data_IF_634374346486
#
_entry.id   IF_634374346486
#
_cell.length_a   1.000
_cell.length_b   1.000
_cell.length_c   1.000
_cell.angle_alpha   90.00
_cell.angle_beta   90.00
_cell.angle_gamma   90.00
#
_symmetry.space_group_name_H-M   'P 1'
#
loop_
_entity.id
_entity.type
_entity.pdbx_description
1 polymer ?
#
# COMPACT_ATOMS: atom_id res chain seq x y z
N UNK A 1 5.63 25.36 -28.50
CA UNK A 1 6.34 24.57 -27.15
C UNK A 1 4.79 24.70 -26.34
N UNK A 2 4.25 23.60 -25.99
CA UNK A 2 2.86 23.65 -25.30
C UNK A 2 3.74 23.52 -23.47
N UNK A 3 2.18 23.81 -22.93
CA UNK A 3 2.87 23.96 -21.36
C UNK A 3 3.04 21.98 -21.23
N UNK A 4 2.75 21.46 -21.33
CA UNK A 4 2.86 20.06 -21.31
C UNK A 4 4.73 19.42 -22.00
N UNK A 5 5.03 20.41 -23.22
CA UNK A 5 6.22 20.03 -23.24
C UNK A 5 7.63 20.87 -22.27
N UNK A 6 6.67 21.90 -21.64
CA UNK A 6 7.31 22.80 -20.58
C UNK A 6 7.60 21.85 -19.42
N UNK A 7 6.57 21.52 -18.65
CA UNK A 7 6.53 20.93 -17.65
C UNK A 7 7.41 19.31 -18.05
N UNK A 8 7.38 18.53 -19.01
CA UNK A 8 8.26 17.47 -18.91
C UNK A 8 9.71 17.90 -19.56
N UNK A 9 10.25 18.75 -19.89
CA UNK A 9 11.58 19.29 -19.95
C UNK A 9 12.19 19.67 -18.61
N UNK A 10 11.05 20.29 -17.47
CA UNK A 10 11.38 20.39 -16.27
C UNK A 10 11.14 19.60 -15.15
N UNK A 11 10.59 18.08 -15.66
CA UNK A 11 10.25 17.20 -14.97
C UNK A 11 11.16 16.79 -13.27
N UNK A 12 10.59 16.61 -12.41
CA UNK A 12 11.55 16.70 -11.09
C UNK A 12 12.08 15.75 -11.01
N UNK A 13 13.18 14.79 -10.87
CA UNK A 13 14.16 13.55 -10.97
C UNK A 13 14.00 13.17 -9.26
N UNK A 14 13.28 12.10 -8.75
CA UNK A 14 12.86 12.18 -7.50
C UNK A 14 14.40 11.05 -7.45
N UNK A 15 15.34 11.50 -6.18
CA UNK A 15 16.15 10.85 -6.25
C UNK A 15 16.04 9.69 -4.75
N UNK A 16 16.20 8.73 -4.41
CA UNK A 16 15.83 7.63 -3.22
C UNK A 16 17.05 7.38 -2.72
N UNK A 17 17.55 7.03 -1.71
CA UNK A 17 18.48 6.26 -0.92
C UNK A 17 18.46 4.78 -0.62
N UNK A 18 19.34 4.28 -1.14
CA UNK A 18 19.96 3.05 -1.25
C UNK A 18 19.04 2.42 0.14
N UNK A 19 18.52 1.90 -0.01
CA UNK A 19 17.34 0.85 1.14
C UNK A 19 16.19 1.45 1.72
N UNK A 20 15.72 3.08 1.10
CA UNK A 20 14.37 2.94 1.25
C UNK A 20 13.33 1.72 0.57
N UNK A 21 12.25 1.44 1.38
CA UNK A 21 11.58 0.54 0.97
C UNK A 21 10.33 0.55 0.67
N UNK A 22 9.97 2.46 0.76
CA UNK A 22 8.24 3.10 0.00
C UNK A 22 8.92 4.18 -1.23
N UNK A 23 8.59 3.70 -2.52
CA UNK A 23 8.39 4.24 -3.56
C UNK A 23 6.95 4.49 -4.04
N UNK A 24 7.28 6.01 -4.01
CA UNK A 24 5.67 6.77 -4.50
C UNK A 24 5.42 6.06 -5.60
N UNK A 25 4.14 5.17 -5.23
CA UNK A 25 3.32 4.65 -6.46
C UNK A 25 1.89 4.88 -6.41
N UNK A 26 1.17 4.53 -7.38
CA UNK A 26 -0.31 5.41 -8.06
C UNK A 26 -1.18 5.00 -6.94
N UNK A 27 -1.40 5.48 -6.09
CA UNK A 27 -2.61 5.38 -5.10
C UNK A 27 -3.85 4.71 -5.68
N UNK A 28 -4.29 4.96 -6.44
CA UNK A 28 -5.63 3.82 -7.41
C UNK A 28 -5.14 2.43 -7.12
N UNK A 29 -3.92 1.92 -8.21
CA UNK A 29 -3.09 0.67 -8.00
C UNK A 29 -3.00 0.19 -6.88
N UNK A 30 -2.10 0.64 -5.95
CA UNK A 30 -2.16 0.22 -4.60
C UNK A 30 -3.16 0.16 -4.14
N UNK A 31 -4.67 0.51 -4.02
CA UNK A 31 -5.87 0.41 -2.98
C UNK A 31 -6.98 -0.75 -4.16
N UNK A 32 -6.31 -0.87 -5.26
CA UNK A 32 -6.92 -1.57 -5.62
C UNK A 32 -6.19 -3.21 -5.77
N UNK A 33 -5.48 -3.02 -5.04
CA UNK A 33 -4.41 -4.36 -4.48
C UNK A 33 -4.69 -4.71 -3.16
N UNK A 34 -5.32 -4.25 -2.85
CA UNK A 34 -5.68 -4.11 -0.67
C UNK A 34 -6.51 -4.31 -0.27
N UNK A 35 -7.17 -4.86 0.46
CA UNK A 35 -8.11 -5.16 1.19
C UNK A 35 -8.15 -4.28 2.56
N UNK A 36 -9.74 -4.37 2.91
CA UNK A 36 -9.84 -3.46 4.44
C UNK A 36 -9.78 -3.87 5.25
N UNK A 37 -9.46 -3.22 6.89
CA UNK A 37 -9.76 -4.46 7.66
C UNK A 37 -10.02 -3.78 8.84
N UNK A 38 -10.67 -3.69 9.90
CA UNK A 38 -10.83 -3.48 11.13
C UNK A 38 -10.29 -4.51 12.33
N UNK A 39 -9.19 -4.06 13.43
CA UNK A 39 -8.77 -4.85 14.64
C UNK A 39 -9.24 -4.16 15.63
N UNK A 40 -9.78 -5.19 16.46
CA UNK A 40 -9.84 -4.49 17.75
C UNK A 40 -8.46 -4.64 18.77
N UNK A 41 -8.89 -4.30 20.05
CA UNK A 41 -7.38 -4.97 20.68
C UNK A 41 -6.99 -6.37 21.40
N UNK A 42 -7.99 -6.90 21.35
CA UNK A 42 -7.97 -8.64 21.20
C UNK A 42 -7.38 -9.84 20.25
N UNK A 43 -7.18 -8.64 18.83
CA UNK A 43 -6.36 -9.00 17.52
C UNK A 43 -7.79 -9.94 17.07
N UNK A 44 -9.43 -9.35 17.15
CA UNK A 44 -10.04 -10.32 16.35
C UNK A 44 -10.09 -9.03 15.24
N UNK A 45 -10.36 -9.94 13.94
CA UNK A 45 -10.33 -9.45 12.46
C UNK A 45 -11.45 -8.98 11.62
N UNK A 46 -11.83 -8.00 11.46
CA UNK A 46 -12.76 -7.79 10.61
C UNK A 46 -12.87 -7.83 8.90
N UNK A 47 -13.17 -8.18 8.07
CA UNK A 47 -13.07 -7.94 6.93
C UNK A 47 -13.65 -6.52 6.23
N UNK A 48 -13.86 -5.82 6.00
CA UNK A 48 -15.07 -4.57 5.72
C UNK A 48 -14.27 -4.09 4.05
N UNK A 49 -13.84 -4.61 3.61
CA UNK A 49 -13.57 -4.48 2.08
C UNK A 49 -12.78 -5.51 1.06
N UNK A 50 -12.74 -6.35 -0.11
CA UNK A 50 -11.89 -7.17 -0.97
C UNK A 50 -11.49 -6.22 -1.29
N UNK A 51 -10.53 -6.82 -2.04
CA UNK A 51 -9.24 -6.38 -2.72
C UNK A 51 -10.12 -5.94 -3.81
N UNK A 52 -10.33 -4.60 -4.90
CA UNK A 52 -10.83 -4.28 -5.83
C UNK A 52 -12.07 -3.10 -5.40
N UNK A 53 -12.15 -3.46 -4.18
CA UNK A 53 -13.71 -2.75 -3.71
C UNK A 53 -13.34 -1.36 -3.32
N UNK A 54 -11.99 -0.79 -3.02
CA UNK A 54 -11.64 0.29 -2.62
C UNK A 54 -11.26 1.37 -3.57
N UNK A 55 -11.56 2.74 -3.44
CA UNK A 55 -11.21 3.85 -4.00
C UNK A 55 -10.73 4.90 -2.94
N UNK A 56 -10.08 5.93 -3.53
CA UNK A 56 -9.80 6.76 -2.36
C UNK A 56 -10.98 7.18 -1.88
N UNK A 57 -12.21 7.84 -2.92
CA UNK A 57 -13.69 8.29 -2.15
C UNK A 57 -13.98 6.83 -1.02
N UNK A 58 -14.21 5.51 -1.09
CA UNK A 58 -14.78 4.73 -0.96
C UNK A 58 -13.67 4.71 0.91
N UNK A 59 -12.33 4.85 0.39
CA UNK A 59 -11.63 4.82 1.51
C UNK A 59 -12.04 5.83 2.70
N UNK A 60 -12.02 7.05 2.23
CA UNK A 60 -12.32 8.06 3.04
C UNK A 60 -13.69 8.44 3.70
N UNK A 61 -14.27 7.61 3.66
CA UNK A 61 -15.65 7.09 4.16
C UNK A 61 -14.92 6.64 5.89
N UNK A 62 -14.26 6.05 5.89
CA UNK A 62 -13.58 5.24 6.55
C UNK A 62 -12.39 6.11 7.47
N UNK A 63 -13.18 6.86 8.14
CA UNK A 63 -12.58 7.79 9.39
C UNK A 63 -12.21 7.78 10.75
N UNK A 64 -13.55 7.37 11.36
CA UNK A 64 -13.66 7.41 12.69
C UNK A 64 -13.81 5.67 13.28
N UNK A 65 -12.33 4.80 13.76
CA UNK A 65 -12.20 3.91 13.89
C UNK A 65 -12.94 3.93 15.26
N UNK A 66 -14.14 2.91 16.14
CA UNK A 66 -14.76 2.59 17.47
C UNK A 66 -13.17 2.96 18.50
N UNK A 67 -13.94 3.14 19.45
CA UNK A 67 -13.08 3.02 20.37
C UNK A 67 -11.77 1.83 20.71
N UNK A 68 -10.52 1.83 20.91
CA UNK A 68 -10.11 0.73 20.68
C UNK A 68 -9.67 -0.05 19.52
N UNK A 69 -9.94 0.38 18.22
CA UNK A 69 -9.89 -0.51 17.47
C UNK A 69 -8.84 0.19 16.34
N UNK A 70 -8.58 0.06 14.89
CA UNK A 70 -7.83 0.37 14.24
C UNK A 70 -8.25 -0.27 12.80
N UNK A 71 -8.20 0.71 11.95
CA UNK A 71 -8.41 0.39 9.88
C UNK A 71 -7.09 -0.07 9.98
N UNK A 72 -6.84 -1.04 9.14
CA UNK A 72 -5.69 -1.05 8.24
C UNK A 72 -5.44 -1.83 6.50
N UNK A 73 -4.88 -1.73 6.11
CA UNK A 73 -4.76 -1.70 4.86
C UNK A 73 -3.91 -3.20 4.45
N UNK A 74 -4.28 -4.15 3.59
CA UNK A 74 -3.52 -6.09 3.71
C UNK A 74 -4.20 -6.17 1.94
N UNK A 75 -2.33 -5.82 1.65
CA UNK A 75 -1.94 -6.11 0.09
C UNK A 75 -1.62 -7.24 -0.45
N UNK A 76 -1.32 -8.40 0.89
CA UNK A 76 -1.21 -9.96 0.55
C UNK A 76 -2.17 -10.56 1.34
N UNK A 77 -2.72 -11.79 0.41
CA UNK A 77 -3.83 -12.23 1.18
C UNK A 77 -3.20 -13.28 2.47
N UNK A 78 -2.03 -13.67 2.21
CA UNK A 78 -1.62 -14.36 3.18
C UNK A 78 0.03 -14.12 3.47
N UNK A 79 0.70 -13.95 4.82
CA UNK A 79 1.97 -13.74 5.47
C UNK A 79 2.75 -14.70 4.53
N UNK A 80 4.04 -14.12 4.14
CA UNK A 80 5.35 -15.05 3.89
C UNK A 80 5.68 -15.81 4.77
N UNK A 81 5.47 -17.38 4.67
CA UNK A 81 6.02 -18.25 5.54
C UNK A 81 7.53 -18.10 5.87
N UNK A 82 7.72 -18.90 6.96
CA UNK A 82 9.52 -18.60 7.20
C UNK A 82 10.64 -19.10 6.11
N UNK A 83 9.86 -19.70 5.41
CA UNK A 83 10.94 -20.40 4.37
C UNK A 83 10.70 -19.86 3.21
N UNK A 84 9.54 -19.53 2.89
CA UNK A 84 9.32 -18.58 1.51
C UNK A 84 9.96 -17.02 1.70
N UNK A 85 9.77 -16.56 2.74
CA UNK A 85 10.41 -15.03 3.54
C UNK A 85 11.95 -15.60 3.31
N UNK A 86 12.66 -16.52 4.08
CA UNK A 86 14.11 -16.53 3.77
C UNK A 86 14.66 -16.48 2.31
N UNK A 87 13.65 -17.54 1.70
CA UNK A 87 14.32 -17.37 -0.29
C UNK A 87 13.96 -15.92 -0.81
N UNK A 88 12.94 -15.05 -0.10
CA UNK A 88 12.35 -14.10 -0.81
C UNK A 88 13.53 -12.83 -0.41
N UNK A 89 14.20 -13.24 1.15
CA UNK A 89 15.33 -12.12 1.41
C UNK A 89 16.82 -12.43 0.69
N UNK A 90 17.20 -13.99 0.01
CA UNK A 90 18.16 -14.38 -0.45
C UNK A 90 18.29 -13.94 -1.89
N UNK A 91 17.21 -13.25 -2.40
CA UNK A 91 17.51 -12.97 -3.61
C UNK A 91 18.43 -11.94 -4.10
N UNK A 92 19.52 -11.98 -5.14
CA UNK A 92 20.51 -11.53 -5.47
C UNK A 92 19.81 -10.11 -6.05
N UNK A 93 19.07 -10.21 -6.96
CA UNK A 93 18.02 -8.40 -7.37
C UNK A 93 17.19 -8.13 -6.27
N UNK A 94 17.53 -7.95 -5.42
CA UNK A 94 16.81 -7.29 -4.49
C UNK A 94 16.87 -5.59 -4.29
N UNK A 95 18.49 -5.31 -4.49
CA UNK A 95 18.92 -4.04 -4.45
C UNK A 95 18.77 -3.32 -5.94
#
# INVERSE_FOLDING_TARGET
MSDLDLLRRYEPVVHYTRGEMFFPCAVDGYLRACSLWLADSERQTQQLAAPGELTPATLAAYRDAPLGHRYYLQCVAEPLQAVAYQRWRARPDRE
#
